data_IF_399710821848
#
_entry.id   IF_399710821848
#
_cell.length_a   1.000
_cell.length_b   1.000
_cell.length_c   1.000
_cell.angle_alpha   90.00
_cell.angle_beta   90.00
_cell.angle_gamma   90.00
#
_symmetry.space_group_name_H-M   'P 1'
#
loop_
_entity.id
_entity.type
_entity.pdbx_description
1 polymer ?
#
# COMPACT_ATOMS: atom_id res chain seq x y z
N UNK A 1 13.30 55.56 -12.62
CA UNK A 1 13.31 57.02 -12.04
C UNK A 1 12.68 57.35 -11.02
N UNK A 2 13.70 58.14 -9.42
CA UNK A 2 12.97 58.87 -8.84
C UNK A 2 11.41 58.90 -7.34
N UNK A 3 11.37 57.83 -6.48
CA UNK A 3 11.19 58.63 -4.94
C UNK A 3 10.22 59.51 -4.92
N UNK A 4 9.14 59.39 -3.90
CA UNK A 4 9.43 59.64 -2.47
C UNK A 4 8.66 58.86 -1.93
N UNK A 5 9.48 58.94 -0.21
CA UNK A 5 8.59 59.30 0.95
C UNK A 5 8.91 60.51 1.95
N UNK A 6 7.72 60.77 2.47
CA UNK A 6 8.40 60.94 3.93
C UNK A 6 7.18 60.43 5.02
N UNK A 7 8.16 60.72 6.23
CA UNK A 7 6.96 60.39 7.74
C UNK A 7 6.54 61.76 7.55
N UNK A 8 5.27 61.93 8.44
CA UNK A 8 6.02 61.86 9.70
C UNK A 8 4.55 62.08 10.85
N UNK A 9 4.59 62.00 12.25
CA UNK A 9 3.38 62.10 13.36
C UNK A 9 2.64 63.55 13.58
N UNK A 10 1.57 63.07 14.42
CA UNK A 10 0.81 63.35 15.50
C UNK A 10 -0.08 62.53 16.35
N UNK A 11 -0.80 62.37 17.50
CA UNK A 11 0.09 63.25 18.46
C UNK A 11 -2.27 63.49 19.24
N UNK A 12 -1.97 63.08 20.55
CA UNK A 12 -2.87 63.12 21.48
C UNK A 12 -3.59 64.56 21.91
N UNK A 13 -4.68 64.53 22.32
CA UNK A 13 -4.61 65.01 24.23
C UNK A 13 -5.82 64.11 24.06
N UNK A 14 -6.33 64.14 25.80
CA UNK A 14 -5.38 64.60 27.40
C UNK A 14 -6.86 64.41 28.29
N UNK A 15 -6.46 64.17 29.11
CA UNK A 15 -6.90 64.43 31.04
C UNK A 15 -6.98 63.37 31.44
N UNK A 16 -6.72 63.18 32.93
CA UNK A 16 -5.98 64.14 33.75
C UNK A 16 -5.84 62.78 35.07
N UNK A 17 -5.15 64.07 36.17
CA UNK A 17 -4.87 64.98 36.96
C UNK A 17 -3.71 64.54 37.98
N UNK A 18 -2.38 65.50 38.62
CA UNK A 18 -2.79 66.58 39.22
C UNK A 18 -2.68 66.24 40.22
N UNK A 19 -2.57 66.83 41.87
CA UNK A 19 -1.80 67.95 42.44
C UNK A 19 -0.79 67.04 43.19
N UNK A 20 1.09 67.27 43.11
CA UNK A 20 1.74 68.29 43.82
C UNK A 20 1.71 68.28 45.46
N UNK A 21 2.80 68.73 46.13
CA UNK A 21 4.51 68.73 45.61
C UNK A 21 5.02 69.19 47.29
N UNK A 22 6.65 69.28 47.00
CA UNK A 22 7.37 70.24 47.98
C UNK A 22 7.80 69.84 49.04
N UNK A 23 9.27 69.70 49.33
CA UNK A 23 10.34 70.26 50.25
C UNK A 23 10.22 70.31 51.37
N UNK A 24 11.24 70.48 52.89
CA UNK A 24 12.39 70.27 52.61
C UNK A 24 13.04 70.19 53.79
N UNK A 25 14.36 69.94 53.74
CA UNK A 25 15.08 70.47 54.81
C UNK A 25 15.42 70.38 56.73
N UNK A 26 16.65 69.44 57.38
CA UNK A 26 17.03 70.30 58.59
C UNK A 26 16.61 69.32 60.09
N UNK A 27 17.31 68.83 60.60
CA UNK A 27 16.83 69.13 62.43
C UNK A 27 17.37 68.01 63.19
N UNK A 28 18.73 67.50 63.16
CA UNK A 28 19.30 67.60 64.51
C UNK A 28 18.56 66.55 65.85
N UNK A 29 18.98 65.06 66.44
CA UNK A 29 19.69 64.97 67.90
C UNK A 29 18.93 63.55 68.20
N UNK A 30 20.33 63.11 68.48
CA UNK A 30 20.61 62.16 69.50
C UNK A 30 19.40 61.17 70.42
N UNK A 31 19.69 59.93 71.00
CA UNK A 31 21.01 59.30 70.71
C UNK A 31 20.41 57.63 71.43
N UNK A 32 20.56 56.79 70.87
CA UNK A 32 21.02 55.35 72.11
C UNK A 32 21.29 54.29 71.40
N UNK A 33 22.73 53.67 71.33
CA UNK A 33 23.20 52.41 71.64
C UNK A 33 22.62 51.40 70.77
N UNK A 34 23.37 50.84 69.61
CA UNK A 34 24.32 49.23 69.85
C UNK A 34 23.10 47.99 69.78
N UNK A 35 23.27 46.86 69.15
CA UNK A 35 24.26 46.45 67.71
C UNK A 35 23.63 45.59 66.87
N UNK A 36 24.55 45.59 65.85
CA UNK A 36 24.26 44.77 64.74
C UNK A 36 24.66 43.25 65.47
N UNK A 37 23.95 41.71 65.13
CA UNK A 37 24.33 40.65 64.06
C UNK A 37 23.28 40.13 63.03
N UNK A 38 24.11 40.15 62.00
CA UNK A 38 23.40 38.66 61.22
C UNK A 38 21.89 38.72 60.29
N UNK A 39 21.66 38.07 59.71
CA UNK A 39 22.20 37.22 58.29
C UNK A 39 22.03 37.12 57.16
N UNK A 40 23.38 36.42 56.88
CA UNK A 40 23.16 35.40 55.70
C UNK A 40 22.05 35.10 55.00
N UNK A 41 21.52 35.77 53.86
CA UNK A 41 20.50 35.32 52.70
C UNK A 41 20.62 33.83 52.13
N UNK A 42 19.53 33.14 51.68
CA UNK A 42 19.04 32.43 50.99
C UNK A 42 18.41 32.45 49.13
N UNK A 43 18.85 31.58 48.66
CA UNK A 43 18.33 31.52 46.89
C UNK A 43 17.09 30.71 46.94
N UNK A 44 16.29 30.28 46.06
CA UNK A 44 15.28 29.33 46.00
C UNK A 44 15.39 28.21 46.27
N UNK A 45 15.20 27.42 47.51
CA UNK A 45 15.21 25.96 47.45
C UNK A 45 14.27 25.06 46.71
N UNK A 46 12.67 25.59 46.59
CA UNK A 46 11.61 25.05 46.13
C UNK A 46 11.90 24.75 44.59
N UNK A 47 12.60 25.11 44.02
CA UNK A 47 12.69 24.59 42.37
C UNK A 47 13.38 23.12 41.90
N UNK A 48 14.22 23.34 43.06
CA UNK A 48 14.95 21.43 42.64
C UNK A 48 14.13 20.48 43.37
N UNK A 49 13.37 20.53 44.43
CA UNK A 49 12.52 19.42 44.83
C UNK A 49 11.38 19.40 43.70
N UNK A 50 10.80 19.86 43.10
CA UNK A 50 10.30 20.03 41.57
C UNK A 50 10.39 18.81 40.57
N UNK A 51 12.00 19.72 40.61
CA UNK A 51 12.78 19.18 39.69
C UNK A 51 13.02 17.67 39.92
N UNK A 52 13.39 17.27 41.25
CA UNK A 52 13.62 16.02 41.33
C UNK A 52 12.25 15.05 41.61
N UNK A 53 10.96 15.60 41.78
CA UNK A 53 10.35 15.28 41.43
C UNK A 53 9.61 14.39 40.37
N UNK A 54 9.61 15.64 39.20
CA UNK A 54 9.25 15.19 37.73
C UNK A 54 10.29 14.05 37.25
N UNK A 55 11.47 14.32 37.72
CA UNK A 55 12.69 13.43 37.41
C UNK A 55 12.23 11.64 37.74
N UNK A 56 11.86 11.78 38.69
CA UNK A 56 11.46 10.39 39.64
C UNK A 56 10.22 10.15 38.86
N UNK A 57 9.15 10.62 38.62
CA UNK A 57 7.80 10.86 37.84
C UNK A 57 8.06 10.10 36.61
N UNK A 58 9.26 10.94 35.48
CA UNK A 58 9.71 10.70 34.50
C UNK A 58 10.35 9.56 34.05
N UNK A 59 11.48 8.64 35.28
CA UNK A 59 12.12 7.65 35.58
C UNK A 59 10.70 6.70 35.97
N UNK A 60 10.00 6.48 36.92
CA UNK A 60 8.84 5.70 36.82
C UNK A 60 7.79 5.39 35.68
N UNK A 61 7.39 6.51 34.66
CA UNK A 61 6.96 7.14 33.69
C UNK A 61 7.66 5.82 32.46
N UNK A 62 8.69 5.71 32.20
CA UNK A 62 10.07 5.57 31.39
C UNK A 62 10.10 4.04 31.70
N UNK A 63 10.43 3.07 32.99
CA UNK A 63 10.00 1.90 33.65
C UNK A 63 8.93 1.17 33.22
N UNK A 64 7.96 2.13 33.56
CA UNK A 64 6.18 1.94 33.06
C UNK A 64 6.06 0.89 31.97
N UNK A 65 6.82 2.48 31.22
CA UNK A 65 6.47 2.11 29.44
C UNK A 65 7.17 0.66 28.75
N UNK A 66 8.46 1.00 29.23
CA UNK A 66 9.62 -0.79 28.84
C UNK A 66 8.79 -1.92 29.33
N UNK A 67 8.26 -1.73 30.55
CA UNK A 67 7.83 -2.92 31.63
C UNK A 67 6.33 -3.48 30.19
N UNK A 68 5.72 -2.30 29.86
CA UNK A 68 4.30 -2.64 29.15
C UNK A 68 4.95 -2.80 27.56
N UNK A 69 5.92 -2.11 27.30
CA UNK A 69 6.15 -2.78 25.48
C UNK A 69 7.11 -4.24 25.88
N UNK A 70 7.87 -4.65 26.89
CA UNK A 70 8.17 -6.04 27.09
C UNK A 70 6.76 -6.88 27.15
N UNK A 71 6.18 -6.66 27.96
CA UNK A 71 4.97 -7.33 28.25
C UNK A 71 4.12 -7.87 26.55
N UNK A 72 3.60 -6.75 26.36
CA UNK A 72 3.27 -6.53 24.81
C UNK A 72 3.61 -7.12 24.09
N UNK A 73 5.41 -8.01 23.85
CA UNK A 73 5.95 -8.26 22.88
C UNK A 73 6.19 -9.78 23.03
N UNK A 74 6.03 -9.98 24.27
CA UNK A 74 6.01 -11.39 25.38
C UNK A 74 4.30 -11.72 24.90
N UNK A 75 3.20 -11.41 25.12
CA UNK A 75 1.74 -11.52 24.71
C UNK A 75 1.96 -11.73 22.72
N UNK A 76 2.82 -11.04 22.18
CA UNK A 76 2.51 -11.53 20.54
C UNK A 76 3.37 -12.62 20.82
N UNK A 77 4.55 -12.80 21.04
CA UNK A 77 5.42 -14.41 20.81
C UNK A 77 4.52 -15.43 20.75
N UNK A 78 3.87 -15.18 22.00
CA UNK A 78 2.74 -16.76 22.53
C UNK A 78 1.38 -16.51 21.73
N UNK A 79 1.21 -15.68 21.27
CA UNK A 79 0.11 -15.61 19.91
C UNK A 79 0.50 -16.35 18.64
N UNK A 80 1.49 -16.07 18.68
CA UNK A 80 2.14 -16.53 17.28
C UNK A 80 2.32 -17.94 17.12
N UNK A 81 3.34 -17.99 18.03
CA UNK A 81 3.35 -19.60 18.54
C UNK A 81 2.05 -20.40 18.87
N UNK A 82 0.98 -20.03 19.63
CA UNK A 82 -0.40 -20.54 19.17
C UNK A 82 -1.08 -20.37 17.50
N UNK A 83 -0.65 -19.93 17.15
CA UNK A 83 -1.32 -19.86 16.00
C UNK A 83 -0.42 -20.72 14.62
N UNK A 84 0.55 -20.86 14.80
CA UNK A 84 1.56 -21.86 14.35
C UNK A 84 1.09 -22.97 14.65
N UNK A 85 0.95 -23.45 15.96
CA UNK A 85 0.58 -24.94 16.54
C UNK A 85 -0.99 -25.21 15.73
N UNK A 86 -2.35 -24.01 15.85
CA UNK A 86 -2.97 -24.32 15.37
C UNK A 86 -3.25 -24.35 13.48
N UNK A 87 -2.06 -24.23 13.16
CA UNK A 87 -1.93 -24.58 11.81
C UNK A 87 -1.35 -25.88 11.32
N UNK A 88 -0.32 -26.53 12.07
CA UNK A 88 0.05 -27.98 12.47
C UNK A 88 -1.61 -28.70 12.63
N UNK A 89 -2.37 -28.38 13.69
CA UNK A 89 -3.90 -28.96 13.86
C UNK A 89 -4.13 -29.22 12.99
N UNK A 90 -4.29 -28.08 12.05
CA UNK A 90 -5.36 -28.38 10.27
C UNK A 90 -4.31 -29.04 9.34
N UNK A 91 -2.85 -29.28 9.93
CA UNK A 91 -2.07 -30.38 8.40
C UNK A 91 -1.07 -29.61 8.19
N UNK A 92 -1.15 -27.88 8.56
CA UNK A 92 0.42 -27.31 7.39
C UNK A 92 1.09 -27.00 8.78
N UNK A 93 2.19 -27.44 8.67
CA UNK A 93 3.75 -27.78 9.34
C UNK A 93 4.08 -26.40 9.48
N UNK A 94 3.92 -25.29 10.12
CA UNK A 94 4.56 -23.81 9.48
C UNK A 94 5.53 -23.90 10.58
N UNK A 95 6.38 -23.51 10.69
CA UNK A 95 7.50 -23.39 11.07
C UNK A 95 8.72 -21.77 10.98
N UNK A 96 8.93 -21.17 12.02
CA UNK A 96 9.26 -19.49 11.91
C UNK A 96 10.90 -19.71 12.97
N UNK A 97 11.80 -19.74 12.11
CA UNK A 97 13.41 -19.55 12.73
C UNK A 97 13.29 -18.46 13.26
N UNK A 98 14.06 -18.75 14.77
CA UNK A 98 14.61 -17.45 15.50
C UNK A 98 13.70 -16.08 16.05
N UNK A 99 11.95 -16.39 15.74
CA UNK A 99 11.21 -15.60 16.32
C UNK A 99 11.59 -14.64 17.22
N UNK A 100 11.46 -13.51 17.05
CA UNK A 100 12.56 -12.39 17.25
C UNK A 100 10.99 -10.91 17.54
N UNK A 101 11.44 -9.93 18.66
CA UNK A 101 10.25 -8.68 18.93
C UNK A 101 11.37 -8.11 18.57
N UNK A 102 10.86 -6.68 18.10
CA UNK A 102 11.71 -5.61 17.60
C UNK A 102 11.04 -4.34 17.56
N UNK A 103 12.02 -3.13 17.64
CA UNK A 103 10.99 -2.02 17.22
C UNK A 103 10.80 -1.13 18.43
N UNK A 104 11.10 -1.37 19.53
CA UNK A 104 11.19 -0.28 20.97
C UNK A 104 12.05 0.50 20.75
N UNK A 105 11.71 1.78 21.15
CA UNK A 105 10.43 1.88 22.06
C UNK A 105 9.06 2.16 21.03
N UNK A 106 9.35 2.62 19.92
CA UNK A 106 8.27 3.41 19.25
C UNK A 106 7.36 2.68 17.92
N UNK A 107 8.13 1.41 17.88
CA UNK A 107 7.02 0.55 17.27
C UNK A 107 7.71 -0.70 17.80
N UNK A 108 6.49 -1.93 17.29
CA UNK A 108 6.53 -3.26 17.36
C UNK A 108 6.38 -3.96 16.89
N UNK A 109 7.31 -4.73 16.43
CA UNK A 109 7.61 -5.91 15.04
C UNK A 109 7.85 -7.54 15.60
N UNK A 110 7.64 -8.40 14.42
CA UNK A 110 7.60 -9.32 14.41
C UNK A 110 8.59 -9.80 13.47
N UNK A 111 9.95 -10.44 13.75
CA UNK A 111 10.63 -10.71 12.41
C UNK A 111 11.17 -12.42 12.97
N UNK A 112 11.64 -12.91 11.24
CA UNK A 112 10.96 -14.40 11.43
C UNK A 112 12.40 -14.58 9.77
N UNK A 113 13.42 -15.57 10.73
CA UNK A 113 14.80 -16.20 10.33
C UNK A 113 13.49 -17.37 9.21
N UNK A 114 14.07 -17.76 8.16
CA UNK A 114 13.69 -18.64 7.46
C UNK A 114 12.31 -19.58 6.87
N UNK A 115 11.17 -18.50 7.33
CA UNK A 115 10.14 -19.11 7.30
C UNK A 115 10.10 -20.22 6.88
N UNK A 116 9.40 -21.55 6.84
CA UNK A 116 8.86 -22.62 5.67
C UNK A 116 7.42 -22.69 6.63
N UNK A 117 7.11 -23.35 5.27
CA UNK A 117 5.58 -24.25 5.78
C UNK A 117 5.25 -25.05 5.00
N UNK A 118 4.77 -26.28 5.67
CA UNK A 118 4.47 -27.85 4.46
C UNK A 118 3.20 -28.42 4.99
N UNK A 119 2.66 -28.62 4.05
CA UNK A 119 1.49 -29.45 4.10
C UNK A 119 1.84 -31.21 4.37
N UNK A 120 1.21 -31.27 5.54
CA UNK A 120 1.44 -32.95 6.12
C UNK A 120 0.36 -33.87 4.93
N UNK A 121 1.45 -35.08 4.78
CA UNK A 121 0.78 -36.21 3.65
C UNK A 121 1.32 -34.94 2.26
N UNK A 122 1.62 -34.46 1.86
CA UNK A 122 1.55 -33.55 0.29
C UNK A 122 2.86 -33.41 -0.32
N UNK A 123 3.68 -33.10 -1.23
CA UNK A 123 4.39 -32.42 -1.36
C UNK A 123 4.15 -31.14 -1.29
N UNK A 124 3.30 -30.19 -1.43
CA UNK A 124 3.00 -29.02 -1.11
C UNK A 124 3.80 -28.25 -0.08
N UNK A 125 5.19 -27.42 -0.30
CA UNK A 125 5.91 -26.66 0.28
C UNK A 125 6.32 -25.13 0.10
N UNK A 126 6.35 -24.45 0.90
CA UNK A 126 7.01 -22.90 0.63
C UNK A 126 7.99 -22.93 1.89
N UNK A 127 9.21 -22.05 1.21
CA UNK A 127 10.40 -21.56 1.53
C UNK A 127 10.40 -19.98 1.29
N UNK A 128 10.87 -18.92 2.49
CA UNK A 128 11.66 -18.04 2.33
C UNK A 128 12.82 -17.69 2.97
N UNK A 129 13.60 -16.78 2.90
CA UNK A 129 14.72 -16.60 3.78
C UNK A 129 14.31 -15.69 4.50
N UNK A 130 13.49 -14.63 4.96
CA UNK A 130 12.97 -14.14 5.92
C UNK A 130 11.98 -13.41 5.74
N UNK A 131 11.16 -13.43 7.08
CA UNK A 131 9.96 -12.05 6.98
C UNK A 131 10.46 -11.08 8.55
N UNK A 132 9.56 -9.90 8.24
CA UNK A 132 9.48 -8.77 8.78
C UNK A 132 8.26 -8.39 9.26
N UNK A 133 7.17 -8.02 9.93
CA UNK A 133 6.21 -7.06 9.91
C UNK A 133 6.80 -6.10 11.35
N UNK A 134 6.05 -4.65 10.84
CA UNK A 134 6.38 -3.47 11.76
C UNK A 134 5.52 -2.72 11.82
N UNK A 135 4.41 -2.77 13.25
CA UNK A 135 3.06 -1.12 13.73
C UNK A 135 4.12 -0.35 14.08
N UNK A 136 3.94 1.27 13.97
CA UNK A 136 4.53 2.05 14.62
C UNK A 136 2.84 2.66 15.63
N UNK A 137 4.04 3.20 17.03
CA UNK A 137 2.58 3.70 17.74
C UNK A 137 2.27 5.12 17.21
N UNK A 138 2.98 5.90 16.68
CA UNK A 138 2.79 6.85 16.13
C UNK A 138 2.13 6.97 14.66
N UNK A 139 1.56 5.95 14.73
CA UNK A 139 0.51 5.76 12.95
C UNK A 139 -0.39 4.61 13.56
N UNK A 140 -1.64 4.75 14.75
CA UNK A 140 -2.19 3.77 14.64
C UNK A 140 -3.03 3.38 13.73
N UNK A 141 -3.31 2.09 13.68
CA UNK A 141 -3.51 1.22 12.98
C UNK A 141 -2.67 0.87 11.31
N UNK A 142 -1.58 1.25 11.35
CA UNK A 142 -0.92 1.35 10.13
C UNK A 142 0.38 0.38 10.52
N UNK A 143 0.17 -0.98 9.73
CA UNK A 143 0.92 -2.20 9.56
C UNK A 143 1.53 -2.41 8.54
N UNK A 144 3.15 -2.54 8.55
CA UNK A 144 3.85 -2.35 7.41
C UNK A 144 4.70 -4.30 7.44
N UNK A 145 4.11 -4.88 6.57
CA UNK A 145 4.96 -6.34 6.63
C UNK A 145 6.29 -5.99 5.01
N UNK A 146 7.21 -6.70 5.28
CA UNK A 146 7.54 -7.01 4.35
C UNK A 146 8.47 -8.16 4.38
N UNK A 147 8.51 -8.91 3.44
CA UNK A 147 9.25 -10.47 3.29
C UNK A 147 10.77 -10.01 2.36
N UNK A 148 11.72 -11.10 2.54
CA UNK A 148 13.02 -11.04 2.03
C UNK A 148 12.68 -12.25 1.34
N UNK A 149 13.29 -11.87 -0.13
CA UNK A 149 13.23 -13.68 -1.33
C UNK A 149 14.76 -13.70 -1.05
N UNK A 150 15.28 -14.96 -1.32
CA UNK A 150 13.84 -15.70 -2.68
C UNK A 150 13.59 -16.60 -1.55
N UNK A 151 12.37 -17.00 -2.70
CA UNK A 151 11.14 -17.69 -1.59
C UNK A 151 11.25 -19.01 -3.01
N UNK A 152 11.14 -20.28 -2.22
CA UNK A 152 10.85 -21.21 -3.41
C UNK A 152 8.97 -21.96 -2.75
N UNK A 153 8.23 -22.16 -3.48
CA UNK A 153 7.25 -22.65 -3.42
C UNK A 153 7.22 -23.94 -4.55
N UNK A 154 6.43 -25.19 -3.89
CA UNK A 154 5.51 -26.31 -4.69
C UNK A 154 4.38 -26.70 -4.40
N UNK A 155 3.35 -27.34 -4.91
CA UNK A 155 2.24 -27.33 -5.03
C UNK A 155 2.21 -28.86 -5.05
N UNK A 156 0.57 -28.99 -4.39
CA UNK A 156 0.57 -30.34 -4.77
C UNK A 156 0.24 -30.95 -6.18
N UNK A 157 -0.31 -29.96 -7.06
CA UNK A 157 -0.34 -30.46 -8.58
C UNK A 157 1.61 -30.15 -9.13
N UNK A 158 2.58 -30.69 -8.03
CA UNK A 158 4.11 -30.37 -8.75
C UNK A 158 4.17 -28.94 -9.41
N UNK A 159 3.60 -28.32 -9.20
CA UNK A 159 3.86 -27.15 -10.06
C UNK A 159 5.19 -25.97 -8.92
N UNK A 160 6.08 -25.56 -9.39
CA UNK A 160 7.15 -24.76 -8.70
C UNK A 160 7.43 -23.83 -9.21
N UNK A 161 7.25 -22.98 -8.34
CA UNK A 161 7.83 -21.22 -8.48
C UNK A 161 9.06 -21.15 -7.98
N UNK A 162 10.09 -20.46 -8.00
CA UNK A 162 11.23 -19.59 -7.22
C UNK A 162 11.14 -18.52 -7.36
N UNK A 163 10.96 -17.79 -6.85
CA UNK A 163 11.07 -16.14 -7.19
C UNK A 163 12.04 -15.20 -6.50
N UNK A 164 12.78 -14.28 -6.67
CA UNK A 164 13.66 -13.67 -6.08
C UNK A 164 12.71 -11.91 -5.82
N UNK A 165 13.39 -11.62 -5.38
CA UNK A 165 13.29 -9.80 -4.96
C UNK A 165 13.39 -8.79 -4.77
N UNK A 166 14.04 -7.48 -4.84
CA UNK A 166 14.22 -6.53 -3.78
C UNK A 166 13.74 -5.92 -2.90
N UNK A 167 12.60 -5.83 -3.16
CA UNK A 167 11.77 -5.26 -2.01
C UNK A 167 10.31 -5.75 -2.40
N UNK A 168 9.92 -6.50 -1.36
CA UNK A 168 8.48 -6.61 -1.68
C UNK A 168 8.17 -6.18 0.12
N UNK A 169 6.68 -5.17 -0.57
CA UNK A 169 6.04 -4.62 1.34
C UNK A 169 4.56 -4.56 1.18
N UNK A 170 3.82 -5.01 2.25
CA UNK A 170 2.80 -4.93 1.95
C UNK A 170 2.52 -3.88 3.36
N UNK A 171 1.59 -3.13 2.95
CA UNK A 171 1.07 -1.82 3.96
C UNK A 171 -0.42 -2.16 4.11
N UNK A 172 -1.06 -1.77 5.36
CA UNK A 172 -2.16 -1.59 6.20
C UNK A 172 -2.66 -0.90 6.67
N UNK A 173 -3.89 -0.13 5.78
CA UNK A 173 -4.06 1.19 7.31
C UNK A 173 -5.61 0.72 7.99
N UNK A 174 -5.19 0.44 9.59
CA UNK A 174 -7.09 -0.32 9.79
C UNK A 174 -7.72 0.97 11.04
N UNK A 175 -8.51 0.97 10.32
CA UNK A 175 -9.89 2.00 11.71
C UNK A 175 -10.54 1.17 11.80
N UNK A 176 -11.40 2.25 12.76
CA UNK A 176 -12.98 1.77 13.56
C UNK A 176 -13.65 0.67 12.40
N UNK A 177 -13.39 0.20 11.48
CA UNK A 177 -14.54 -1.11 10.71
C UNK A 177 -14.17 -1.79 10.16
N UNK A 178 -12.64 -2.01 10.81
CA UNK A 178 -11.57 -3.18 9.90
C UNK A 178 -10.47 -2.12 8.86
N UNK A 179 -10.28 -2.83 7.69
CA UNK A 179 -9.21 -2.52 6.75
C UNK A 179 -10.07 -0.97 5.99
N UNK A 180 -9.27 -0.38 5.80
CA UNK A 180 -9.17 1.51 5.31
C UNK A 180 -8.88 1.48 4.01
N UNK A 181 -7.50 0.92 3.92
CA UNK A 181 -6.66 1.20 2.99
C UNK A 181 -5.55 -0.66 2.85
N UNK A 182 -5.42 -1.33 2.28
CA UNK A 182 -4.14 -2.00 1.64
C UNK A 182 -3.22 -1.28 0.46
N UNK A 183 -1.67 -1.78 0.37
CA UNK A 183 -0.88 -1.38 -0.26
C UNK A 183 0.06 -2.34 -0.69
N UNK A 184 0.77 -3.09 -2.01
CA UNK A 184 0.94 -3.71 -2.15
C UNK A 184 2.26 -3.73 -2.94
N UNK A 185 3.22 -3.69 -2.19
CA UNK A 185 4.51 -2.65 -3.67
C UNK A 185 5.50 -4.08 -3.92
N UNK A 186 5.90 -4.19 -4.86
CA UNK A 186 7.36 -5.40 -5.06
C UNK A 186 8.16 -4.82 -5.87
N UNK A 187 9.48 -4.30 -6.33
CA UNK A 187 10.33 -3.88 -7.04
C UNK A 187 11.52 -5.18 -7.05
N UNK A 188 11.57 -4.92 -8.55
CA UNK A 188 12.77 -5.99 -9.30
C UNK A 188 12.69 -7.61 -8.59
N UNK A 189 11.45 -8.05 -8.98
CA UNK A 189 10.80 -9.38 -9.17
C UNK A 189 10.92 -10.73 -10.31
N UNK A 190 11.87 -11.78 -9.60
CA UNK A 190 12.28 -12.45 -10.69
C UNK A 190 11.82 -13.60 -10.37
N UNK A 191 11.48 -14.32 -11.43
CA UNK A 191 10.30 -16.07 -11.22
C UNK A 191 10.52 -16.90 -12.23
N UNK A 192 10.65 -17.96 -11.83
CA UNK A 192 10.76 -19.28 -12.58
C UNK A 192 9.96 -19.78 -12.55
N UNK A 193 9.52 -20.18 -13.21
CA UNK A 193 7.75 -21.35 -12.88
C UNK A 193 8.23 -22.67 -13.96
N UNK A 194 7.95 -23.53 -13.28
CA UNK A 194 7.56 -24.99 -14.42
C UNK A 194 6.45 -26.02 -13.62
N UNK A 195 5.54 -26.04 -14.35
CA UNK A 195 4.08 -26.65 -14.12
C UNK A 195 4.16 -28.01 -14.87
N UNK A 196 3.35 -29.17 -14.63
CA UNK A 196 2.75 -30.57 -15.77
C UNK A 196 1.90 -29.58 -16.65
N UNK A 197 2.48 -30.09 -17.81
CA UNK A 197 1.07 -28.99 -18.54
C UNK A 197 2.16 -27.94 -19.74
N UNK A 198 2.61 -27.45 -18.78
CA UNK A 198 3.87 -26.25 -19.65
C UNK A 198 4.92 -27.10 -20.29
N UNK A 199 5.13 -26.47 -21.48
CA UNK A 199 6.58 -26.86 -22.34
C UNK A 199 7.69 -26.22 -22.19
N UNK A 200 8.22 -26.93 -20.98
CA UNK A 200 10.00 -26.39 -20.20
C UNK A 200 9.14 -25.51 -19.57
N UNK A 201 10.52 -24.67 -19.12
CA UNK A 201 10.29 -23.47 -17.97
C UNK A 201 9.45 -22.01 -18.82
N UNK A 202 8.91 -21.21 -17.34
CA UNK A 202 8.66 -19.96 -17.68
C UNK A 202 9.48 -19.16 -16.79
N UNK A 203 9.94 -17.97 -17.06
CA UNK A 203 10.58 -16.89 -16.57
C UNK A 203 10.09 -16.10 -16.72
N UNK A 204 9.73 -15.02 -15.55
CA UNK A 204 9.09 -13.57 -15.47
C UNK A 204 10.01 -12.51 -14.80
N UNK A 205 10.58 -11.14 -15.75
CA UNK A 205 11.09 -10.36 -15.06
C UNK A 205 10.17 -9.52 -14.73
N UNK A 206 10.00 -8.45 -13.82
CA UNK A 206 8.87 -7.62 -13.58
C UNK A 206 9.26 -6.32 -12.26
N UNK A 207 9.89 -5.12 -13.56
CA UNK A 207 10.76 -4.25 -12.58
C UNK A 207 9.87 -3.56 -11.35
N UNK A 208 8.41 -3.48 -11.38
CA UNK A 208 7.41 -2.98 -10.52
C UNK A 208 6.73 -3.22 -10.54
N UNK A 209 5.74 -3.85 -9.43
CA UNK A 209 4.42 -3.84 -9.28
C UNK A 209 3.69 -3.29 -8.15
N UNK A 210 2.82 -2.68 -8.46
CA UNK A 210 2.30 -1.56 -6.83
C UNK A 210 0.53 -2.05 -7.04
N UNK A 211 0.22 -2.76 -5.97
CA UNK A 211 -1.33 -2.87 -5.64
C UNK A 211 -1.87 -2.24 -4.73
N UNK A 212 -2.79 -1.68 -5.02
CA UNK A 212 -4.10 -0.95 -3.77
C UNK A 212 -5.44 -0.61 -4.14
N UNK A 213 -5.75 -1.23 -2.53
CA UNK A 213 -7.15 -1.20 -2.03
C UNK A 213 -7.84 -0.29 -1.49
N UNK A 214 -8.75 0.37 -1.44
CA UNK A 214 -9.42 1.73 -0.45
C UNK A 214 -10.87 1.46 -0.14
N UNK A 215 -11.33 1.48 1.19
CA UNK A 215 -12.64 1.75 1.37
C UNK A 215 -13.23 2.96 1.08
N UNK A 216 -14.42 3.38 -0.02
CA UNK A 216 -14.60 5.13 0.32
C UNK A 216 -16.22 4.70 0.45
N UNK A 217 -16.55 5.18 1.83
CA UNK A 217 -18.13 4.77 2.10
C UNK A 217 -18.28 3.30 1.90
N UNK A 218 -19.55 3.36 1.00
CA UNK A 218 -20.11 2.12 0.65
C UNK A 218 -19.51 1.10 -0.64
N UNK A 219 -18.34 2.04 -1.18
CA UNK A 219 -17.63 1.81 -2.68
C UNK A 219 -16.24 0.98 -2.40
N UNK A 220 -15.91 0.17 -2.70
CA UNK A 220 -14.41 -0.43 -3.12
C UNK A 220 -13.61 0.29 -3.92
N UNK A 221 -12.42 0.88 -4.01
CA UNK A 221 -11.72 1.36 -4.54
C UNK A 221 -10.42 0.18 -5.05
N UNK A 222 -10.22 -0.10 -6.46
CA UNK A 222 -8.90 -1.31 -6.69
C UNK A 222 -8.19 -0.37 -7.38
N UNK A 223 -6.93 -0.71 -7.52
CA UNK A 223 -5.88 -0.32 -8.40
C UNK A 223 -4.84 -1.63 -8.74
N UNK A 224 -4.10 -1.43 -9.53
CA UNK A 224 -2.80 -2.26 -10.27
C UNK A 224 -1.94 -1.53 -11.18
N UNK A 225 -0.69 -1.53 -10.81
CA UNK A 225 0.20 -1.37 -12.03
C UNK A 225 1.37 -2.15 -12.09
N UNK A 226 1.65 -2.60 -13.35
CA UNK A 226 2.35 -3.54 -13.59
C UNK A 226 3.40 -2.88 -14.63
N UNK A 227 5.12 -2.89 -14.06
CA UNK A 227 5.81 -2.19 -15.06
C UNK A 227 6.90 -2.45 -15.44
N UNK A 228 7.25 -2.52 -16.86
CA UNK A 228 8.34 -3.45 -17.50
C UNK A 228 8.47 -5.16 -16.99
N UNK A 229 7.09 -5.43 -17.54
CA UNK A 229 7.17 -7.33 -17.23
C UNK A 229 7.72 -7.78 -18.27
N UNK A 230 8.50 -8.81 -18.24
CA UNK A 230 9.20 -9.87 -19.47
C UNK A 230 9.27 -11.04 -19.18
N UNK A 231 8.75 -11.75 -20.55
CA UNK A 231 8.29 -13.53 -20.29
C UNK A 231 9.74 -14.20 -21.16
N UNK A 232 9.79 -14.76 -20.93
CA UNK A 232 11.11 -15.72 -21.36
C UNK A 232 10.99 -17.30 -21.07
N UNK A 233 12.13 -17.75 -21.45
CA UNK A 233 12.23 -19.47 -21.41
C UNK A 233 11.41 -20.10 -22.04
N UNK A 234 11.50 -21.75 -22.24
CA UNK A 234 11.60 -22.50 -22.83
C UNK A 234 9.53 -22.33 -23.78
N UNK A 235 9.08 -22.12 -22.50
CA UNK A 235 7.66 -22.10 -23.20
C UNK A 235 6.57 -20.92 -23.43
N UNK A 236 7.55 -20.03 -23.62
CA UNK A 236 7.61 -18.86 -24.16
C UNK A 236 7.88 -18.31 -25.75
N UNK A 237 7.34 -18.18 -26.73
CA UNK A 237 8.03 -17.41 -27.64
C UNK A 237 9.19 -16.28 -27.71
N UNK A 238 10.44 -16.71 -28.36
CA UNK A 238 11.17 -15.29 -28.32
C UNK A 238 10.86 -14.74 -28.71
N UNK A 239 11.17 -13.31 -28.20
CA UNK A 239 11.23 -11.81 -28.66
C UNK A 239 9.64 -10.99 -28.44
N UNK A 240 8.96 -11.61 -27.71
CA UNK A 240 8.22 -10.51 -26.75
C UNK A 240 8.45 -9.12 -26.28
N UNK A 241 7.96 -7.97 -26.86
CA UNK A 241 8.64 -6.95 -26.29
C UNK A 241 7.36 -6.60 -24.64
N UNK A 242 8.40 -5.85 -23.61
CA UNK A 242 8.15 -5.98 -22.35
C UNK A 242 6.82 -5.18 -22.32
N UNK A 243 5.97 -5.25 -21.16
CA UNK A 243 4.94 -4.85 -21.42
C UNK A 243 4.65 -4.07 -19.77
N UNK A 244 3.31 -3.43 -20.11
CA UNK A 244 3.17 -1.94 -19.00
C UNK A 244 1.58 -2.52 -18.68
N UNK A 245 1.11 -2.86 -17.59
CA UNK A 245 -0.08 -2.82 -17.51
C UNK A 245 -0.69 -1.86 -16.01
N UNK A 246 -1.46 -1.15 -16.68
CA UNK A 246 -2.52 -0.51 -15.64
C UNK A 246 -3.70 -0.03 -15.53
N UNK A 247 -4.43 -0.63 -14.31
CA UNK A 247 -5.69 -0.64 -13.66
C UNK A 247 -6.40 0.04 -13.03
N UNK A 248 -7.16 0.65 -12.87
CA UNK A 248 -8.01 1.14 -11.78
C UNK A 248 -9.98 0.88 -12.03
N UNK A 249 -10.08 0.39 -11.10
CA UNK A 249 -11.85 0.36 -10.73
C UNK A 249 -12.59 0.55 -9.43
N UNK A 250 -13.88 1.04 -9.70
CA UNK A 250 -14.63 0.97 -8.02
C UNK A 250 -15.80 0.14 -8.47
N UNK A 251 -15.93 -0.44 -7.43
CA UNK A 251 -17.27 -0.89 -7.11
C UNK A 251 -17.83 -1.03 -6.06
N UNK A 252 -19.63 -0.59 -6.71
CA UNK A 252 -20.79 0.23 -5.76
C UNK A 252 -21.20 -1.22 -4.76
N UNK A 253 -21.26 -0.76 -3.38
CA UNK A 253 -21.75 -1.88 -2.63
C UNK A 253 -20.69 -2.56 -1.38
N UNK A 254 -19.41 -3.04 -2.20
CA UNK A 254 -18.14 -3.74 -1.69
C UNK A 254 -16.93 -2.66 -0.75
N UNK A 255 -17.53 -1.48 -0.11
CA UNK A 255 -16.64 -0.77 0.43
C UNK A 255 -16.78 -1.68 2.04
N UNK A 256 -17.65 -3.08 2.31
CA UNK A 256 -17.59 -3.54 3.90
C UNK A 256 -16.86 -4.78 3.51
N UNK A 257 -16.54 -5.31 1.91
CA UNK A 257 -15.18 -6.64 1.94
C UNK A 257 -14.53 -5.82 2.89
N UNK A 258 -13.63 -4.83 2.78
CA UNK A 258 -12.27 -4.74 3.72
C UNK A 258 -12.61 -4.65 5.11
N UNK A 259 -13.46 -5.01 5.79
CA UNK A 259 -13.67 -4.89 7.17
C UNK A 259 -13.45 -6.71 7.69
N UNK A 260 -12.45 -7.40 6.95
CA UNK A 260 -12.20 -8.23 7.74
C UNK A 260 -13.30 -9.75 8.22
N UNK A 261 -14.84 -9.26 7.33
CA UNK A 261 -15.38 -10.42 7.73
C UNK A 261 -15.73 -11.30 6.46
N UNK A 262 -15.18 -10.56 5.16
CA UNK A 262 -15.75 -11.12 4.22
C UNK A 262 -14.14 -11.78 3.73
N UNK A 263 -13.89 -12.94 2.86
CA UNK A 263 -12.81 -13.54 2.36
C UNK A 263 -12.72 -12.81 0.90
N UNK A 264 -11.56 -12.22 0.67
CA UNK A 264 -11.64 -11.63 -0.73
C UNK A 264 -11.05 -12.26 -1.98
N UNK A 265 -12.47 -12.66 -2.42
CA UNK A 265 -12.36 -13.37 -4.48
C UNK A 265 -13.02 -12.71 -5.39
N UNK A 266 -12.95 -13.21 -6.36
CA UNK A 266 -13.66 -12.48 -7.56
C UNK A 266 -14.94 -13.08 -7.49
N UNK A 267 -15.77 -13.78 -7.17
CA UNK A 267 -16.58 -14.31 -6.86
C UNK A 267 -17.93 -13.20 -6.18
N UNK A 268 -17.04 -12.14 -5.37
CA UNK A 268 -17.54 -11.18 -4.73
C UNK A 268 -17.79 -10.35 -5.20
N UNK A 269 -17.72 -10.04 -7.07
CA UNK A 269 -18.19 -9.04 -7.74
C UNK A 269 -19.64 -9.47 -8.16
N UNK A 270 -20.21 -10.74 -7.55
CA UNK A 270 -21.43 -11.07 -8.60
C UNK A 270 -22.71 -10.43 -8.16
N UNK A 271 -23.40 -9.70 -8.24
CA UNK A 271 -24.54 -8.88 -8.49
C UNK A 271 -24.53 -7.71 -8.07
N UNK A 272 -23.00 -7.03 -8.73
CA UNK A 272 -22.96 -5.73 -7.95
C UNK A 272 -21.90 -5.08 -9.05
N UNK A 273 -22.19 -3.65 -9.35
CA UNK A 273 -21.84 -2.55 -10.49
C UNK A 273 -20.91 -2.14 -9.85
N UNK A 274 -20.22 -1.28 -10.90
CA UNK A 274 -18.61 -0.42 -10.42
C UNK A 274 -18.35 0.18 -12.00
N UNK A 275 -17.39 1.15 -11.79
CA UNK A 275 -16.39 1.80 -12.92
C UNK A 275 -15.55 1.25 -13.26
N UNK A 276 -15.27 0.56 -14.09
CA UNK A 276 -14.07 1.16 -14.95
C UNK A 276 -12.95 2.37 -15.19
N UNK A 277 -12.01 2.75 -14.47
CA UNK A 277 -11.82 4.07 -14.18
C UNK A 277 -10.58 4.22 -15.48
N UNK A 278 -9.79 3.30 -15.33
CA UNK A 278 -8.87 2.86 -16.57
C UNK A 278 -8.60 1.47 -16.70
N UNK A 279 -8.12 1.05 -17.48
CA UNK A 279 -7.23 -0.03 -17.60
C UNK A 279 -6.45 0.57 -19.16
N UNK A 280 -5.33 0.34 -18.98
CA UNK A 280 -4.22 0.71 -19.89
C UNK A 280 -3.13 -0.81 -20.16
N UNK A 281 -2.99 -1.20 -21.64
CA UNK A 281 -1.89 -1.99 -21.51
C UNK A 281 -0.82 -1.83 -22.77
N UNK A 282 0.42 -1.38 -22.38
CA UNK A 282 1.25 -1.02 -23.35
C UNK A 282 2.37 -2.02 -23.63
N UNK A 283 2.68 -1.56 -24.99
CA UNK A 283 4.07 -2.75 -25.30
C UNK A 283 5.73 -2.06 -25.66
N UNK A 284 6.33 -2.34 -25.34
CA UNK A 284 8.19 -1.59 -25.26
C UNK A 284 7.77 -1.36 -27.23
N UNK A 285 7.07 -2.16 -27.95
CA UNK A 285 7.21 -1.69 -29.21
C UNK A 285 6.27 -0.48 -29.69
N UNK A 286 5.88 0.13 -29.08
CA UNK A 286 4.80 1.28 -29.00
C UNK A 286 2.93 1.34 -29.03
N UNK A 287 2.88 -0.26 -29.50
CA UNK A 287 1.73 -0.55 -29.40
C UNK A 287 0.96 -0.18 -27.80
N UNK A 288 -0.14 0.56 -27.91
CA UNK A 288 -1.18 0.49 -26.31
C UNK A 288 -2.24 0.22 -26.57
N UNK A 289 -2.77 -0.09 -25.76
CA UNK A 289 -4.45 -0.32 -25.54
C UNK A 289 -5.12 0.61 -24.44
N UNK A 290 -6.27 1.26 -24.20
CA UNK A 290 -6.87 1.49 -22.99
C UNK A 290 -8.64 1.58 -22.97
N UNK A 291 -9.12 1.63 -21.61
CA UNK A 291 -10.40 0.76 -21.70
C UNK A 291 -11.40 1.82 -20.23
N UNK A 292 -12.37 2.51 -20.53
CA UNK A 292 -12.97 2.66 -19.83
C UNK A 292 -14.19 3.18 -19.75
N UNK A 293 -14.97 2.11 -18.59
CA UNK A 293 -16.29 2.43 -18.89
C UNK A 293 -17.50 1.84 -17.59
N UNK A 294 -18.51 2.03 -17.22
CA UNK A 294 -19.05 1.42 -16.58
C UNK A 294 -19.06 -0.08 -16.38
N UNK A 295 -18.94 -0.88 -15.65
CA UNK A 295 -19.49 -2.64 -16.16
C UNK A 295 -20.66 -3.11 -14.85
N UNK A 296 -20.87 -3.88 -14.74
CA UNK A 296 -21.85 -4.86 -13.89
C UNK A 296 -21.91 -6.02 -14.30
N UNK A 297 -21.28 -6.87 -13.20
CA UNK A 297 -21.38 -8.52 -12.89
C UNK A 297 -22.96 -9.01 -12.05
N UNK A 298 -23.59 -10.29 -13.21
CA UNK A 298 -24.65 -10.56 -12.28
C UNK A 298 -24.14 -12.21 -11.97
N UNK A 299 -25.45 -12.28 -11.16
CA UNK A 299 -25.31 -13.57 -10.10
C UNK A 299 -24.62 -14.51 -10.53
N UNK A 300 -24.56 -14.85 -11.86
CA UNK A 300 -23.31 -16.36 -12.50
C UNK A 300 -22.13 -15.31 -12.45
N UNK A 301 -21.93 -14.32 -12.42
CA UNK A 301 -20.26 -14.03 -12.48
C UNK A 301 -20.05 -13.80 -13.80
N UNK A 302 -21.39 -13.21 -14.74
CA UNK A 302 -20.74 -12.82 -16.80
C UNK A 302 -20.94 -11.08 -16.47
N UNK A 303 -20.07 -10.56 -17.26
CA UNK A 303 -19.74 -9.08 -17.14
C UNK A 303 -20.87 -8.76 -18.01
N UNK A 304 -21.37 -7.50 -17.90
CA UNK A 304 -22.10 -6.71 -18.71
C UNK A 304 -21.71 -4.89 -18.65
N UNK A 305 -21.63 -4.11 -19.53
CA UNK A 305 -20.51 -2.96 -19.42
C UNK A 305 -20.85 -2.33 -21.31
N UNK A 306 -20.81 -1.47 -21.02
CA UNK A 306 -20.37 -0.32 -22.26
C UNK A 306 -19.15 0.41 -22.23
N UNK A 307 -17.91 0.19 -22.84
CA UNK A 307 -16.65 0.75 -22.59
C UNK A 307 -16.45 0.93 -24.33
N UNK A 308 -15.47 2.43 -23.99
CA UNK A 308 -14.52 3.25 -24.73
C UNK A 308 -13.12 2.33 -24.71
N UNK A 309 -13.42 1.72 -25.86
CA UNK A 309 -11.80 1.03 -26.29
C UNK A 309 -11.13 1.96 -27.08
N UNK A 310 -9.70 2.41 -27.03
CA UNK A 310 -8.78 3.11 -27.75
C UNK A 310 -7.85 2.30 -27.95
N UNK A 311 -7.22 1.80 -29.37
CA UNK A 311 -5.71 1.36 -29.54
C UNK A 311 -5.36 1.90 -30.09
N UNK A 312 -3.82 2.21 -30.25
CA UNK A 312 -2.58 2.41 -31.19
C UNK A 312 -1.60 1.74 -31.00
N UNK A 313 -1.18 1.46 -32.95
CA UNK A 313 -0.37 0.79 -33.14
C UNK A 313 -1.27 -0.82 -33.15
N UNK A 314 -2.70 -1.22 -33.93
CA UNK A 314 -2.85 -2.23 -34.14
C UNK A 314 -2.31 -3.63 -34.63
N UNK A 315 -0.98 -3.09 -35.44
CA UNK A 315 0.04 -4.11 -36.06
C UNK A 315 0.96 -5.05 -34.68
N UNK A 316 1.36 -3.83 -33.88
CA UNK A 316 2.42 -4.28 -32.96
C UNK A 316 1.81 -5.27 -32.12
N UNK A 317 0.10 -5.43 -31.72
CA UNK A 317 -0.45 -5.83 -30.67
C UNK A 317 -1.18 -7.04 -31.66
N UNK A 318 -1.52 -6.98 -32.91
CA UNK A 318 -1.16 -8.62 -34.00
C UNK A 318 -0.28 -9.51 -33.77
N UNK A 319 0.87 -9.30 -33.76
CA UNK A 319 2.30 -9.71 -33.86
C UNK A 319 2.52 -10.22 -32.53
N UNK A 320 2.38 -9.23 -31.37
CA UNK A 320 2.68 -10.02 -30.24
C UNK A 320 1.01 -11.30 -29.71
N UNK A 321 -0.08 -11.03 -30.30
CA UNK A 321 -0.91 -11.92 -30.15
C UNK A 321 -0.74 -13.50 -30.74
N UNK A 322 -0.71 -13.14 -31.89
CA UNK A 322 -0.09 -13.98 -33.07
C UNK A 322 1.18 -14.83 -32.92
N UNK A 323 1.89 -14.50 -31.67
CA UNK A 323 3.00 -15.15 -31.41
C UNK A 323 2.50 -15.33 -29.92
N UNK A 324 1.53 -15.29 -29.15
CA UNK A 324 1.14 -16.22 -27.69
C UNK A 324 0.01 -16.93 -28.33
N UNK A 325 -0.75 -16.58 -28.71
CA UNK A 325 -1.97 -17.46 -29.45
C UNK A 325 -1.74 -17.48 -30.83
N UNK A 326 -0.94 -18.72 -31.44
CA UNK A 326 -0.98 -19.13 -32.75
C UNK A 326 -2.51 -19.57 -33.36
N UNK A 327 -3.16 -20.10 -32.43
CA UNK A 327 -4.25 -20.04 -33.30
C UNK A 327 -4.90 -19.40 -33.88
N UNK A 328 -5.15 -18.44 -33.18
CA UNK A 328 -5.73 -16.88 -33.21
C UNK A 328 -5.79 -16.11 -34.26
N UNK A 329 -4.04 -16.18 -35.05
CA UNK A 329 -3.83 -15.79 -36.22
C UNK A 329 -4.64 -15.10 -36.98
N UNK A 330 -5.70 -16.12 -37.68
CA UNK A 330 -5.80 -15.49 -38.78
C UNK A 330 -7.51 -14.56 -38.53
N UNK A 331 -8.01 -14.87 -37.13
CA UNK A 331 -8.67 -14.11 -36.66
C UNK A 331 -8.70 -12.28 -36.23
N UNK A 332 -7.19 -12.68 -35.47
CA UNK A 332 -6.40 -11.34 -35.63
C UNK A 332 -6.35 -11.00 -37.02
N UNK A 333 -5.54 -11.41 -37.75
CA UNK A 333 -5.52 -10.34 -38.80
C UNK A 333 -6.91 -9.71 -39.41
N UNK A 334 -7.83 -10.50 -39.79
CA UNK A 334 -9.35 -10.06 -39.69
C UNK A 334 -10.03 -8.92 -38.97
N UNK A 335 -9.56 -8.98 -37.86
CA UNK A 335 -10.43 -8.01 -37.10
C UNK A 335 -9.33 -6.76 -36.64
N UNK A 336 -7.76 -6.78 -36.90
CA UNK A 336 -7.41 -5.89 -37.13
C UNK A 336 -7.25 -5.03 -38.96
N UNK A 337 -7.59 -5.34 -39.50
CA UNK A 337 -7.76 -4.71 -40.50
C UNK A 337 -8.86 -4.07 -41.28
N UNK A 338 -9.71 -4.06 -40.08
CA UNK A 338 -11.18 -3.66 -39.88
C UNK A 338 -10.88 -2.69 -38.92
N UNK A 339 -9.83 -2.64 -37.80
CA UNK A 339 -9.72 -1.68 -36.79
C UNK A 339 -9.14 -0.18 -37.54
N UNK A 340 -7.88 -0.99 -38.24
CA UNK A 340 -6.87 0.18 -39.07
C UNK A 340 -7.81 0.77 -39.86
N UNK A 341 -8.85 0.65 -40.92
CA UNK A 341 -9.65 1.44 -41.58
C UNK A 341 -10.34 1.75 -40.72
N UNK A 342 -10.89 1.58 -39.50
CA UNK A 342 -11.33 2.64 -38.42
C UNK A 342 -10.68 3.45 -37.89
N UNK A 343 -8.79 3.65 -37.77
CA UNK A 343 -7.56 4.35 -37.30
C UNK A 343 -8.48 5.52 -37.93
N UNK A 344 -7.68 6.71 -36.63
CA UNK A 344 -8.13 8.61 -36.94
C UNK A 344 -6.48 8.29 -38.27
N UNK A 345 -6.62 9.84 -38.42
CA UNK A 345 -5.38 10.46 -38.73
C UNK A 345 -3.77 10.48 -38.04
N UNK A 346 -3.98 10.10 -36.42
CA UNK A 346 -2.93 10.18 -35.59
C UNK A 346 -2.97 8.43 -35.12
N UNK A 347 -3.28 7.56 -36.32
CA UNK A 347 -3.03 5.89 -35.93
C UNK A 347 -3.85 6.00 -34.69
N UNK A 348 -4.88 6.16 -34.51
CA UNK A 348 -5.89 5.71 -32.65
C UNK A 348 -6.70 5.21 -33.26
N UNK A 349 -7.72 4.40 -32.73
CA UNK A 349 -8.38 3.55 -33.06
C UNK A 349 -9.26 3.76 -32.31
N UNK A 350 -10.36 4.73 -32.10
CA UNK A 350 -11.55 4.76 -30.74
C UNK A 350 -12.87 3.49 -30.96
N UNK A 351 -12.81 2.65 -30.28
CA UNK A 351 -14.36 2.10 -30.63
C UNK A 351 -15.43 1.80 -29.36
N UNK A 352 -16.49 1.53 -29.45
CA UNK A 352 -17.51 1.12 -28.05
C UNK A 352 -17.42 -0.37 -28.42
N UNK A 353 -16.65 -1.03 -27.46
CA UNK A 353 -17.05 -2.15 -26.99
C UNK A 353 -18.40 -2.54 -25.76
N UNK A 354 -19.07 -2.87 -26.53
CA UNK A 354 -20.18 -3.69 -25.64
C UNK A 354 -19.83 -4.94 -25.29
N UNK A 355 -19.93 -5.11 -23.44
CA UNK A 355 -20.32 -6.21 -23.37
C UNK A 355 -21.50 -6.63 -22.62
N UNK A 356 -22.62 -8.27 -22.97
CA UNK A 356 -23.87 -7.98 -23.15
C UNK A 356 -23.79 -9.55 -22.16
N UNK A 357 -23.72 -10.27 -20.70
CA UNK A 357 -23.97 -11.05 -20.45
C UNK A 357 -22.56 -11.86 -20.61
N UNK A 358 -21.30 -11.74 -20.74
CA UNK A 358 -20.23 -11.86 -21.31
C UNK A 358 -20.18 -12.02 -22.62
N UNK A 359 -21.07 -11.72 -23.39
CA UNK A 359 -20.48 -11.83 -24.72
C UNK A 359 -19.95 -9.95 -25.16
N UNK A 360 -18.97 -10.08 -25.82
CA UNK A 360 -18.35 -8.76 -26.13
C UNK A 360 -18.24 -8.60 -27.90
N UNK A 361 -18.59 -7.46 -28.25
CA UNK A 361 -19.03 -6.91 -29.71
C UNK A 361 -18.33 -5.76 -29.47
N UNK A 362 -17.87 -5.45 -30.60
CA UNK A 362 -17.29 -4.04 -30.99
C UNK A 362 -18.60 -3.62 -31.96
N UNK A 363 -19.15 -2.53 -31.73
CA UNK A 363 -20.40 -2.22 -32.29
C UNK A 363 -21.52 -3.21 -32.63
N UNK A 364 -22.38 -3.23 -34.08
CA UNK A 364 -23.05 -4.79 -33.93
C UNK A 364 -21.97 -5.83 -34.41
N UNK A 365 -20.70 -5.83 -34.08
CA UNK A 365 -19.69 -7.39 -34.49
C UNK A 365 -19.06 -7.78 -33.64
N UNK A 366 -19.47 -9.37 -33.21
CA UNK A 366 -19.09 -9.71 -32.65
C UNK A 366 -17.98 -10.08 -32.79
N UNK A 367 -17.11 -10.38 -30.96
CA UNK A 367 -15.56 -10.35 -31.21
C UNK A 367 -14.69 -11.38 -30.20
N UNK A 368 -16.08 -11.94 -29.04
CA UNK A 368 -15.81 -12.93 -28.24
C UNK A 368 -16.60 -12.97 -27.18
N UNK A 369 -16.20 -14.06 -26.01
CA UNK A 369 -16.55 -14.07 -24.88
C UNK A 369 -15.92 -13.55 -23.64
N UNK A 370 -16.16 -13.10 -22.63
CA UNK A 370 -15.20 -12.80 -20.86
C UNK A 370 -16.00 -14.40 -20.55
N UNK A 371 -14.40 -14.89 -19.69
CA UNK A 371 -14.54 -16.11 -19.03
C UNK A 371 -16.16 -15.60 -17.86
N UNK A 372 -16.48 -16.44 -16.88
CA UNK A 372 -16.83 -15.95 -15.67
C UNK A 372 -16.32 -15.73 -14.27
N UNK A 373 -16.27 -15.13 -13.44
CA UNK A 373 -15.85 -14.82 -12.25
C UNK A 373 -16.31 -15.74 -10.82
#
# INVERSE_FOLDING_TARGET
MRSRRPRNRSCLPSSSSSYLARRASIGERRAAVNPCPSARGKCPVRRTRLLRIGLVTLVVLLCVYTGAWFYLAATLRTRVDDALTALAGKGVEATCGDLSMSGFPIAIGVECDGPRARRAGTPAALRADAFASRARFLRLGRIVSTVTGPMSARDEAGRTVDADWQTLRASTDLWRRGLERGVLDVDRLEAKVAAPGLDGTLQLDLRRLETSTSRRGRTLALAVSMDGLELSGEAVPDGLPAFELAGAATVQGLGDALSGRYRLNPAMLRGHSGQLKQFTAKLANGASLSLTGPFAVDDEGRISGTFRLQIADVSGWQEVVGKLLPGARDMTANAAGMLQALAGNDGTTSVTLKADHGRLALGIIPVGRLPNL
#
